data_IF_039185208085
#
_entry.id   IF_039185208085
#
_cell.length_a   1.000
_cell.length_b   1.000
_cell.length_c   1.000
_cell.angle_alpha   90.00
_cell.angle_beta   90.00
_cell.angle_gamma   90.00
#
_symmetry.space_group_name_H-M   'P 1'
#
loop_
_entity.id
_entity.type
_entity.pdbx_description
1 polymer ?
#
# COMPACT_ATOMS: atom_id res chain seq x y z
N UNK A 1 -2.00 -5.86 1.34
CA UNK A 1 -0.80 -6.37 0.75
C UNK A 1 -1.16 -7.08 -0.19
N UNK A 2 -0.03 -7.59 -0.91
CA UNK A 2 -0.05 -8.40 -2.06
C UNK A 2 -0.64 -10.15 -1.24
N UNK A 3 -1.40 -10.72 -2.17
CA UNK A 3 -1.95 -12.16 -1.58
C UNK A 3 -1.14 -13.08 -1.72
N UNK A 4 -0.34 -14.14 -1.01
CA UNK A 4 0.33 -15.36 -1.56
C UNK A 4 -0.81 -16.88 -1.20
N UNK A 5 -0.75 -17.19 -2.15
CA UNK A 5 -1.16 -19.05 -2.13
C UNK A 5 0.08 -19.68 -2.11
N UNK A 6 0.69 -20.27 -0.96
CA UNK A 6 1.57 -21.26 -1.32
C UNK A 6 2.51 -20.30 -1.63
N UNK A 7 3.46 -20.42 -2.92
CA UNK A 7 4.67 -19.60 -3.43
C UNK A 7 4.07 -18.57 -4.57
N UNK A 8 2.62 -18.58 -4.82
CA UNK A 8 2.06 -18.15 -6.03
C UNK A 8 1.62 -16.63 -5.08
N UNK A 9 1.85 -15.65 -6.37
CA UNK A 9 1.41 -14.23 -6.22
C UNK A 9 0.15 -14.43 -6.70
N UNK A 10 -0.76 -13.21 -5.70
CA UNK A 10 -2.22 -13.05 -6.22
C UNK A 10 -2.17 -11.64 -6.59
N UNK A 11 -2.80 -10.84 -7.60
CA UNK A 11 -3.30 -10.02 -7.40
C UNK A 11 -4.68 -9.66 -7.42
N UNK A 12 -5.16 -8.79 -7.02
CA UNK A 12 -6.22 -8.83 -7.47
C UNK A 12 -6.97 -7.59 -7.95
N UNK A 13 -8.21 -7.86 -9.14
CA UNK A 13 -8.50 -6.39 -9.72
C UNK A 13 -9.72 -6.45 -10.13
N UNK A 14 -10.12 -5.09 -9.94
CA UNK A 14 -11.65 -4.45 -10.28
C UNK A 14 -12.34 -5.65 -11.37
N UNK A 15 -13.50 -6.28 -11.26
CA UNK A 15 -14.35 -6.57 -12.06
C UNK A 15 -14.55 -6.12 -12.87
N UNK A 16 -14.35 -6.71 -14.22
CA UNK A 16 -14.63 -6.17 -15.60
C UNK A 16 -15.72 -7.15 -16.30
N UNK A 17 -16.52 -6.60 -17.35
CA UNK A 17 -17.52 -7.44 -18.02
C UNK A 17 -16.48 -8.03 -19.32
N UNK A 18 -16.70 -8.86 -19.98
CA UNK A 18 -15.54 -9.81 -20.88
C UNK A 18 -14.23 -9.90 -20.45
N UNK A 19 -14.21 -10.26 -19.30
CA UNK A 19 -12.57 -10.26 -18.69
C UNK A 19 -11.55 -11.22 -19.59
N UNK A 20 -10.61 -10.85 -20.34
CA UNK A 20 -9.74 -11.24 -20.87
C UNK A 20 -8.22 -11.18 -20.09
N UNK A 21 -7.99 -12.26 -19.66
CA UNK A 21 -6.59 -12.54 -18.72
C UNK A 21 -5.43 -12.47 -20.04
N UNK A 22 -5.24 -12.50 -21.18
CA UNK A 22 -4.57 -12.04 -21.89
C UNK A 22 -4.72 -10.63 -22.78
N UNK A 23 -5.67 -9.87 -22.54
CA UNK A 23 -5.94 -8.73 -23.34
C UNK A 23 -5.92 -7.22 -22.50
N UNK A 24 -5.72 -7.54 -21.29
CA UNK A 24 -5.27 -5.97 -19.81
C UNK A 24 -4.51 -7.11 -19.31
N UNK A 25 -3.09 -6.89 -19.73
CA UNK A 25 -2.07 -6.95 -18.51
C UNK A 25 -2.26 -6.09 -17.10
N UNK A 26 -2.23 -6.24 -16.03
CA UNK A 26 -2.32 -5.60 -14.59
C UNK A 26 -1.39 -4.25 -14.82
N UNK A 27 -1.50 -3.61 -14.96
CA UNK A 27 -0.28 -2.00 -15.11
C UNK A 27 0.09 -1.43 -13.58
N UNK A 28 -0.71 -1.31 -12.61
CA UNK A 28 -0.90 -0.99 -11.70
C UNK A 28 -1.38 -1.59 -10.78
N UNK A 29 -0.45 -1.69 -9.46
CA UNK A 29 -0.52 -2.26 -8.20
C UNK A 29 -0.98 -1.79 -6.98
N UNK A 30 -1.64 -1.81 -5.96
CA UNK A 30 -1.40 -1.75 -4.84
C UNK A 30 -0.63 -2.03 -3.56
N UNK A 31 0.47 -1.24 -3.79
CA UNK A 31 1.39 -1.83 -2.33
C UNK A 31 1.82 -0.99 -1.32
N UNK A 32 1.85 -1.87 0.06
CA UNK A 32 2.04 -1.24 1.58
C UNK A 32 3.40 -1.36 1.75
N UNK A 33 3.45 0.20 1.90
CA UNK A 33 4.73 0.01 2.74
C UNK A 33 5.06 0.69 3.91
N UNK A 34 6.14 -0.11 4.19
CA UNK A 34 6.07 -0.28 5.83
C UNK A 34 7.57 0.66 6.19
N UNK A 35 8.16 1.29 6.99
CA UNK A 35 8.63 2.52 7.22
C UNK A 35 9.12 1.81 9.06
N UNK A 36 10.12 1.00 9.05
CA UNK A 36 10.48 0.57 10.11
C UNK A 36 11.62 1.73 10.71
N UNK A 37 11.42 2.07 12.07
CA UNK A 37 12.45 2.88 12.73
C UNK A 37 12.37 4.47 12.29
N UNK A 38 11.01 4.44 11.57
CA UNK A 38 10.83 6.23 11.25
C UNK A 38 10.30 6.86 12.38
N UNK A 39 11.05 8.00 12.70
CA UNK A 39 10.83 8.53 13.91
C UNK A 39 9.28 9.33 14.34
N UNK A 40 8.87 9.10 15.69
CA UNK A 40 7.48 9.51 15.36
C UNK A 40 6.87 11.11 15.20
N UNK A 41 7.64 11.86 15.19
CA UNK A 41 7.87 13.21 14.97
C UNK A 41 7.37 13.11 13.23
N UNK A 42 7.63 12.43 12.37
CA UNK A 42 7.19 11.97 11.01
C UNK A 42 5.96 11.14 10.17
N UNK A 43 5.28 11.14 11.89
CA UNK A 43 3.81 9.88 11.70
C UNK A 43 2.81 10.97 11.40
N UNK A 44 3.19 12.50 11.25
CA UNK A 44 1.87 13.23 10.88
C UNK A 44 1.70 12.85 9.15
N UNK A 45 -0.01 12.88 8.70
CA UNK A 45 -0.45 12.23 7.84
C UNK A 45 -0.02 13.39 6.72
N UNK A 46 0.65 14.63 6.63
CA UNK A 46 0.70 15.16 5.43
C UNK A 46 2.41 15.09 5.38
N UNK A 47 3.46 14.49 6.43
CA UNK A 47 4.59 14.04 6.23
C UNK A 47 4.82 12.56 5.43
N UNK A 48 3.99 11.47 6.22
CA UNK A 48 3.89 10.42 5.46
C UNK A 48 3.56 10.49 4.13
N UNK A 49 2.75 11.38 3.47
CA UNK A 49 1.83 11.40 2.22
C UNK A 49 2.82 12.27 1.39
N UNK A 50 3.85 13.13 1.86
CA UNK A 50 5.01 13.18 1.25
C UNK A 50 5.98 12.13 0.84
N UNK A 51 6.05 11.69 1.93
CA UNK A 51 6.96 10.52 1.45
C UNK A 51 6.41 10.02 0.72
N UNK A 52 5.31 9.34 0.79
CA UNK A 52 4.53 8.00 -0.21
C UNK A 52 4.32 8.93 -1.56
N UNK A 53 4.11 10.07 -1.92
CA UNK A 53 4.14 10.69 -3.14
C UNK A 53 5.75 10.53 -3.91
N UNK A 54 6.99 10.31 -3.38
CA UNK A 54 7.68 10.01 -3.97
C UNK A 54 7.55 8.73 -4.61
N UNK A 55 7.17 7.47 -4.15
CA UNK A 55 7.07 6.53 -4.83
C UNK A 55 6.11 6.14 -5.43
N UNK A 56 5.00 7.38 -5.79
CA UNK A 56 3.56 6.89 -6.19
C UNK A 56 2.60 7.88 -6.18
N UNK A 57 1.44 7.65 -6.08
CA UNK A 57 0.37 7.90 -6.15
C UNK A 57 -0.52 7.48 -4.44
N UNK A 58 0.06 7.91 -3.48
CA UNK A 58 -0.71 7.59 -1.73
C UNK A 58 -2.39 7.60 -2.11
N UNK A 59 -3.08 6.84 -1.72
CA UNK A 59 -4.08 6.36 -1.50
C UNK A 59 -4.51 6.66 0.31
N UNK A 60 -4.06 6.08 1.09
CA UNK A 60 -3.94 5.00 2.24
C UNK A 60 -3.14 5.08 3.45
N UNK A 61 -3.15 5.74 4.96
CA UNK A 61 -2.52 5.60 5.61
C UNK A 61 -2.80 4.50 6.37
N UNK A 62 -2.11 3.62 6.85
CA UNK A 62 -2.69 2.15 7.75
C UNK A 62 -3.32 2.81 9.21
N UNK A 63 -4.39 2.18 9.38
CA UNK A 63 -5.24 2.65 10.48
C UNK A 63 -4.19 2.82 12.05
N UNK A 64 -3.32 2.03 12.13
CA UNK A 64 -2.59 1.86 13.36
C UNK A 64 -1.60 3.15 12.89
N UNK A 65 -1.59 3.11 11.91
CA UNK A 65 -0.38 4.36 12.02
C UNK A 65 -0.92 5.75 12.04
N UNK A 66 -1.63 5.86 11.85
CA UNK A 66 -2.76 7.24 11.81
C UNK A 66 -3.47 7.75 13.21
N UNK A 67 -3.87 6.01 13.75
CA UNK A 67 -4.29 6.39 15.59
C UNK A 67 -2.71 6.40 16.68
N UNK A 68 -1.95 5.95 15.89
CA UNK A 68 -0.46 5.96 16.33
C UNK A 68 -0.86 4.76 17.80
N UNK A 69 -1.13 4.06 17.54
CA UNK A 69 -1.94 2.86 18.76
C UNK A 69 -0.78 1.64 18.78
N UNK A 70 0.05 1.47 17.84
CA UNK A 70 1.25 0.73 18.09
C UNK A 70 2.37 1.28 17.10
N UNK A 71 3.75 1.53 17.38
CA UNK A 71 4.55 2.58 17.37
C UNK A 71 5.74 1.31 16.90
N UNK A 72 5.60 0.24 16.13
CA UNK A 72 6.63 -0.29 15.43
C UNK A 72 7.06 -0.04 14.45
N UNK A 73 6.35 0.64 13.07
CA UNK A 73 6.37 0.91 12.27
C UNK A 73 5.53 2.36 11.53
N UNK A 74 5.65 2.86 10.56
CA UNK A 74 4.22 3.83 9.60
C UNK A 74 4.21 2.58 8.57
N UNK A 75 2.91 3.00 8.15
CA UNK A 75 2.55 1.91 6.95
C UNK A 75 1.10 3.24 6.37
N UNK A 76 2.00 2.91 4.98
CA UNK A 76 0.93 3.70 3.75
C UNK A 76 1.24 2.96 2.55
N UNK A 77 -0.30 3.35 1.80
CA UNK A 77 -0.39 2.37 0.85
C UNK A 77 -1.02 3.99 -0.70
#
# INVERSE_FOLDING_TARGET
GPWFIGKSHITVQKWELDFNPYGNPVTEFLIWVNLPGLPLEFWEPEVLFGIAKSLGKPIALDPVTKAKTRLTHARFC
#
